data_IF_878135863022
#
_entry.id   IF_878135863022
#
_cell.length_a   1.000
_cell.length_b   1.000
_cell.length_c   1.000
_cell.angle_alpha   90.00
_cell.angle_beta   90.00
_cell.angle_gamma   90.00
#
_symmetry.space_group_name_H-M   'P 1'
#
loop_
_entity.id
_entity.type
_entity.pdbx_description
1 polymer ?
#
# COMPACT_ATOMS: atom_id res chain seq x y z
N UNK A 1 3.30 8.18 50.00
CA UNK A 1 3.19 8.62 48.67
C UNK A 1 4.38 8.68 48.01
N UNK A 2 4.68 7.60 46.94
CA UNK A 2 5.81 7.68 46.45
C UNK A 2 5.36 8.28 45.38
N UNK A 3 5.76 9.77 44.72
CA UNK A 3 5.88 10.48 43.51
C UNK A 3 6.40 9.93 42.55
N UNK A 4 5.99 9.82 41.60
CA UNK A 4 6.49 8.86 40.17
C UNK A 4 7.29 10.24 39.17
N UNK A 5 8.34 10.54 39.65
CA UNK A 5 9.02 12.01 38.46
C UNK A 5 8.92 11.20 37.48
N UNK A 6 9.06 10.18 36.52
CA UNK A 6 8.87 9.41 35.17
C UNK A 6 7.68 9.89 34.44
N UNK A 7 6.47 9.87 35.59
CA UNK A 7 5.43 10.00 34.80
C UNK A 7 4.76 11.02 35.31
N UNK A 8 5.75 12.10 36.26
CA UNK A 8 5.39 13.63 35.73
C UNK A 8 5.85 13.85 34.68
N UNK A 9 6.77 13.30 34.44
CA UNK A 9 8.10 14.10 33.38
C UNK A 9 7.39 13.98 31.96
N UNK A 10 6.54 12.71 31.84
CA UNK A 10 5.48 11.98 30.82
C UNK A 10 4.54 12.34 30.29
N UNK A 11 3.59 12.66 30.94
CA UNK A 11 2.56 13.63 31.36
C UNK A 11 2.71 15.02 31.10
N UNK A 12 3.73 15.82 31.25
CA UNK A 12 3.87 16.60 31.08
C UNK A 12 4.43 17.30 29.54
N UNK A 13 5.54 16.11 29.36
CA UNK A 13 5.67 15.64 27.82
C UNK A 13 4.06 15.92 26.45
N UNK A 14 3.44 15.16 27.26
CA UNK A 14 2.68 14.69 26.51
C UNK A 14 1.65 16.20 26.49
N UNK A 15 1.36 16.83 27.42
CA UNK A 15 0.44 17.87 27.66
C UNK A 15 0.65 19.18 26.57
N UNK A 16 2.37 19.24 27.09
CA UNK A 16 3.53 20.24 25.86
C UNK A 16 3.09 20.11 24.61
N UNK A 17 2.87 18.75 23.81
CA UNK A 17 2.91 18.79 22.81
C UNK A 17 1.15 18.84 22.04
N UNK A 18 0.74 18.62 23.35
CA UNK A 18 -0.82 18.89 23.06
C UNK A 18 -1.23 20.20 22.57
N UNK A 19 -0.73 21.04 23.65
CA UNK A 19 -0.51 22.54 23.49
C UNK A 19 0.00 23.17 22.38
N UNK A 20 1.07 22.45 21.59
CA UNK A 20 1.63 22.53 20.36
C UNK A 20 0.95 22.78 19.49
N UNK A 21 0.34 21.77 19.15
CA UNK A 21 -0.83 21.85 18.30
C UNK A 21 -1.90 22.49 18.34
N UNK A 22 -2.48 22.44 19.43
CA UNK A 22 -3.25 23.64 19.31
C UNK A 22 -3.08 25.04 18.90
N UNK A 23 -2.09 25.47 19.35
CA UNK A 23 -1.41 26.81 18.54
C UNK A 23 -1.22 26.74 17.05
N UNK A 24 -0.57 25.46 16.74
CA UNK A 24 -0.11 25.40 14.97
C UNK A 24 -1.55 25.21 14.00
N UNK A 25 -2.79 24.67 15.04
CA UNK A 25 -3.74 25.21 14.40
C UNK A 25 -4.59 26.47 14.37
N UNK A 26 -4.60 27.13 15.42
CA UNK A 26 -4.43 28.91 15.17
C UNK A 26 -3.80 29.66 14.60
N UNK A 27 -2.46 29.10 14.12
CA UNK A 27 -1.28 29.85 13.85
C UNK A 27 -1.36 29.65 11.97
N UNK A 28 -2.31 28.45 11.92
CA UNK A 28 -2.62 28.05 9.94
C UNK A 28 -0.86 27.50 9.47
N UNK A 29 -0.84 26.81 10.72
CA UNK A 29 1.17 25.70 10.37
C UNK A 29 0.29 24.70 9.97
N UNK A 30 -0.67 24.07 9.90
CA UNK A 30 -0.88 22.91 8.94
C UNK A 30 -1.28 23.01 7.29
N UNK A 31 -0.67 22.37 6.29
CA UNK A 31 -1.47 22.40 4.96
C UNK A 31 -1.41 21.09 4.66
N UNK A 32 -1.72 20.72 3.28
CA UNK A 32 -2.60 19.59 2.64
C UNK A 32 -1.62 19.20 1.85
N UNK A 33 -0.76 17.77 1.54
CA UNK A 33 -0.01 17.65 0.31
C UNK A 33 -0.78 16.35 -0.28
N UNK A 34 -0.72 16.56 -1.59
CA UNK A 34 -1.88 15.48 -2.35
C UNK A 34 -1.12 14.56 -3.06
N UNK A 35 -1.42 13.44 -3.01
CA UNK A 35 -0.81 11.99 -3.58
C UNK A 35 -2.11 11.37 -4.47
N UNK A 36 -1.58 11.55 -5.72
CA UNK A 36 -2.06 10.80 -7.14
C UNK A 36 -2.71 9.26 -7.11
N UNK A 37 -3.74 9.34 -6.85
CA UNK A 37 -4.25 7.79 -7.10
C UNK A 37 -4.66 8.04 -8.83
N UNK A 38 -3.89 6.42 -9.24
CA UNK A 38 -4.11 6.24 -11.17
C UNK A 38 -4.93 5.10 -11.19
N UNK A 39 -5.36 5.07 -12.57
CA UNK A 39 -5.23 3.68 -13.05
C UNK A 39 -4.01 3.35 -13.82
N UNK A 40 -3.12 2.44 -13.23
CA UNK A 40 -2.18 2.21 -14.16
C UNK A 40 -2.06 1.46 -15.42
N UNK A 41 -2.86 0.59 -15.78
CA UNK A 41 -3.00 0.53 -16.85
C UNK A 41 -3.35 1.09 -17.88
N UNK A 42 -4.50 2.77 -17.91
CA UNK A 42 -4.91 3.30 -18.54
C UNK A 42 -4.50 4.61 -18.48
N UNK A 43 -3.79 4.80 -17.49
CA UNK A 43 -3.26 6.45 -17.23
C UNK A 43 -3.88 6.99 -16.66
N UNK A 44 -5.08 7.17 -16.38
CA UNK A 44 -6.25 7.67 -15.95
C UNK A 44 -5.95 7.94 -14.67
N UNK A 45 -5.65 9.41 -14.25
CA UNK A 45 -5.84 9.89 -13.14
C UNK A 45 -7.02 9.97 -12.59
N UNK A 46 -7.30 9.24 -10.98
CA UNK A 46 -8.73 8.62 -10.54
C UNK A 46 -8.98 9.52 -9.38
N UNK A 47 -7.71 10.38 -8.75
CA UNK A 47 -8.35 11.00 -7.59
C UNK A 47 -7.50 11.25 -7.02
N UNK A 48 -7.09 11.99 -5.61
CA UNK A 48 -5.63 12.58 -5.17
C UNK A 48 -6.37 11.80 -3.66
N UNK A 49 -5.31 11.81 -2.77
CA UNK A 49 -5.17 11.97 -1.16
C UNK A 49 -4.88 13.04 -0.40
N UNK A 50 -5.75 13.89 -0.15
CA UNK A 50 -5.45 14.66 0.85
C UNK A 50 -4.59 14.53 2.43
N UNK A 51 -3.48 14.37 2.29
CA UNK A 51 -2.40 13.99 2.99
C UNK A 51 -1.50 15.67 4.23
N UNK A 52 -1.81 15.01 5.21
CA UNK A 52 -1.86 16.70 6.15
C UNK A 52 -0.10 17.09 6.54
N UNK A 53 0.50 17.51 6.69
CA UNK A 53 1.85 18.32 7.20
C UNK A 53 1.24 19.33 8.02
N UNK A 54 2.45 19.12 8.95
CA UNK A 54 2.59 20.36 9.48
C UNK A 54 4.07 20.87 9.25
N UNK A 55 3.72 22.42 8.83
CA UNK A 55 4.84 23.58 8.67
C UNK A 55 4.93 23.89 9.83
N UNK A 56 5.88 22.80 10.76
CA UNK A 56 6.30 23.58 11.85
C UNK A 56 7.70 24.45 11.70
N UNK A 57 7.40 25.93 12.62
CA UNK A 57 8.06 27.42 12.46
C UNK A 57 9.97 26.57 12.50
N UNK A 58 10.00 25.55 13.28
CA UNK A 58 11.47 25.10 13.59
C UNK A 58 11.73 23.79 13.40
N UNK A 59 10.84 22.89 13.03
CA UNK A 59 11.14 21.68 12.48
C UNK A 59 11.42 21.49 11.13
N UNK A 60 10.68 22.23 10.73
CA UNK A 60 10.45 21.89 9.09
C UNK A 60 8.84 21.27 9.12
N UNK A 61 8.77 20.59 7.86
CA UNK A 61 7.38 19.89 7.09
C UNK A 61 7.23 18.92 7.97
N UNK A 62 6.83 18.50 9.16
CA UNK A 62 7.00 17.23 9.65
C UNK A 62 5.21 16.21 8.84
N UNK A 63 5.42 14.85 8.79
CA UNK A 63 4.55 14.15 8.51
C UNK A 63 3.54 13.82 9.49
N UNK A 64 2.44 13.36 9.43
CA UNK A 64 1.34 12.85 10.55
C UNK A 64 1.91 12.14 11.54
N UNK A 65 2.95 10.98 11.44
CA UNK A 65 3.27 10.00 12.16
C UNK A 65 3.60 11.02 13.68
N UNK A 66 4.27 12.29 13.22
CA UNK A 66 4.84 12.75 14.06
C UNK A 66 4.27 13.66 15.02
N UNK A 67 3.10 14.06 14.94
CA UNK A 67 2.25 14.14 15.60
C UNK A 67 0.56 14.06 15.75
N UNK A 68 -0.10 12.96 14.79
CA UNK A 68 -1.40 12.49 15.09
C UNK A 68 -1.43 11.66 16.64
N UNK A 69 -0.52 10.77 16.55
CA UNK A 69 -0.52 9.82 17.71
C UNK A 69 -0.58 10.64 18.99
N UNK A 70 -0.30 12.07 18.95
CA UNK A 70 -0.17 12.74 20.22
C UNK A 70 -1.82 13.53 20.89
N UNK A 71 -2.44 13.68 19.40
CA UNK A 71 -4.13 13.83 19.49
C UNK A 71 -5.68 13.10 19.51
N UNK A 72 -5.00 11.75 19.04
CA UNK A 72 -5.66 10.52 18.61
C UNK A 72 -7.08 10.71 19.28
N UNK A 73 -6.59 10.24 21.24
CA UNK A 73 -7.59 10.28 21.77
C UNK A 73 -8.31 11.79 22.29
N UNK A 74 -7.89 13.21 21.65
CA UNK A 74 -7.86 14.47 22.21
C UNK A 74 -9.10 15.18 20.87
N UNK A 75 -10.15 16.09 21.73
CA UNK A 75 -10.91 16.82 20.71
C UNK A 75 -10.43 17.64 19.62
N UNK A 76 -8.69 17.39 19.76
CA UNK A 76 -7.94 18.34 18.72
C UNK A 76 -8.20 17.61 17.53
N UNK A 77 -8.05 16.33 17.93
CA UNK A 77 -8.47 15.25 16.27
C UNK A 77 -9.65 15.86 15.60
N UNK A 78 -10.64 15.80 16.79
CA UNK A 78 -11.89 16.17 15.49
C UNK A 78 -12.03 17.52 15.14
N UNK A 79 -11.54 18.51 15.68
CA UNK A 79 -11.13 20.38 15.15
C UNK A 79 -10.11 19.84 13.92
N UNK A 80 -8.83 19.31 13.96
CA UNK A 80 -7.93 18.91 13.18
C UNK A 80 -8.56 18.62 11.58
N UNK A 81 -9.19 17.40 12.23
CA UNK A 81 -10.36 16.94 10.90
C UNK A 81 -11.51 17.57 9.70
N UNK A 82 -12.04 18.41 11.14
CA UNK A 82 -12.91 19.35 10.17
C UNK A 82 -12.26 20.17 9.68
N UNK A 83 -10.93 20.82 9.98
CA UNK A 83 -9.73 21.49 8.96
C UNK A 83 -9.21 21.25 7.63
N UNK A 84 -9.06 20.11 8.01
CA UNK A 84 -9.33 19.25 6.73
C UNK A 84 -10.42 18.96 5.79
N UNK A 85 -10.92 18.52 6.45
CA UNK A 85 -12.58 18.56 5.31
C UNK A 85 -12.20 19.77 4.58
N UNK A 86 -12.91 20.77 5.07
CA UNK A 86 -12.71 22.33 4.71
C UNK A 86 -11.60 22.33 3.95
N UNK A 87 -10.45 22.56 4.28
CA UNK A 87 -9.13 23.15 3.10
C UNK A 87 -9.21 21.99 2.09
N UNK A 88 -9.72 20.60 2.29
CA UNK A 88 -9.83 19.90 0.96
C UNK A 88 -10.92 20.18 0.11
N UNK A 89 -11.98 20.68 0.23
CA UNK A 89 -13.04 21.19 0.15
C UNK A 89 -13.13 22.43 -0.94
N UNK A 90 -12.29 23.45 -0.48
CA UNK A 90 -11.42 24.35 -0.69
C UNK A 90 -10.53 24.69 -1.84
N UNK A 91 -9.67 23.47 -1.49
CA UNK A 91 -8.75 23.28 -3.11
C UNK A 91 -9.83 22.43 -4.10
N UNK A 92 -10.65 21.56 -3.87
CA UNK A 92 -11.18 21.26 -4.94
C UNK A 92 -11.85 22.43 -5.88
N UNK A 93 -12.30 23.43 -5.09
CA UNK A 93 -13.34 24.91 -5.44
C UNK A 93 -11.74 25.05 -6.78
N UNK A 94 -10.58 25.60 -5.83
CA UNK A 94 -9.60 25.84 -6.84
C UNK A 94 -9.44 25.45 -7.93
N UNK A 95 -9.05 24.13 -7.93
CA UNK A 95 -9.17 22.78 -9.23
C UNK A 95 -10.25 22.72 -9.84
N UNK A 96 -11.21 23.37 -9.62
CA UNK A 96 -12.77 22.91 -10.68
C UNK A 96 -12.12 24.16 -11.15
N UNK A 97 -12.22 25.82 -10.71
CA UNK A 97 -11.82 26.86 -11.10
C UNK A 97 -11.18 27.06 -12.38
N UNK A 98 -10.01 26.33 -11.92
CA UNK A 98 -8.71 25.81 -13.35
C UNK A 98 -9.22 24.75 -14.01
N UNK A 99 -10.22 24.55 -13.93
CA UNK A 99 -10.78 23.17 -15.44
C UNK A 99 -10.32 21.88 -14.78
N UNK A 100 -9.76 21.54 -13.43
CA UNK A 100 -9.20 20.32 -12.93
C UNK A 100 -10.79 19.28 -12.34
N UNK A 101 -11.69 18.19 -12.46
CA UNK A 101 -12.29 18.29 -11.65
C UNK A 101 -11.68 16.70 -10.75
N UNK A 102 -11.45 16.31 -10.20
CA UNK A 102 -10.69 15.51 -8.89
C UNK A 102 -11.18 15.15 -8.12
N UNK A 103 -11.29 13.23 -7.65
CA UNK A 103 -12.08 13.17 -6.50
C UNK A 103 -10.81 13.08 -5.40
N UNK A 104 -11.32 13.53 -4.43
CA UNK A 104 -10.29 13.98 -3.24
C UNK A 104 -10.58 13.08 -2.24
N UNK A 105 -9.66 12.11 -1.72
CA UNK A 105 -9.42 11.45 0.01
C UNK A 105 -9.54 12.07 0.62
N UNK A 106 -10.59 11.78 2.17
CA UNK A 106 -9.56 12.68 3.29
C UNK A 106 -9.69 11.75 4.17
N UNK A 107 -9.02 11.45 4.81
CA UNK A 107 -8.94 10.39 6.40
C UNK A 107 -9.15 11.13 7.29
N UNK A 108 -10.42 10.13 8.05
CA UNK A 108 -11.57 10.46 8.68
C UNK A 108 -10.75 9.55 9.55
N UNK A 109 -10.81 9.98 11.74
CA UNK A 109 -11.17 9.10 12.34
C UNK A 109 -11.75 8.68 13.13
N UNK A 110 -12.07 7.79 14.06
CA UNK A 110 -13.23 6.79 14.51
C UNK A 110 -13.91 8.09 15.66
N UNK A 111 -13.42 8.66 16.39
CA UNK A 111 -14.18 9.86 17.35
C UNK A 111 -14.66 11.09 16.48
N UNK A 112 -13.97 11.07 15.27
CA UNK A 112 -15.01 12.30 14.62
C UNK A 112 -15.85 11.22 13.71
N UNK A 113 -16.11 10.44 13.44
CA UNK A 113 -17.52 9.70 12.88
C UNK A 113 -18.52 9.50 14.18
N UNK A 114 -18.35 9.40 15.38
CA UNK A 114 -18.72 8.94 16.33
C UNK A 114 -19.33 10.60 16.87
N UNK A 115 -19.34 11.19 16.38
CA UNK A 115 -19.78 12.42 16.48
C UNK A 115 -21.28 12.28 16.09
N UNK A 116 -22.21 13.05 17.17
CA UNK A 116 -23.60 13.31 17.00
C UNK A 116 -24.15 14.05 15.69
N UNK A 117 -23.35 15.02 15.54
CA UNK A 117 -23.26 16.12 14.38
C UNK A 117 -22.59 16.06 13.52
N UNK A 118 -21.53 14.41 13.43
CA UNK A 118 -20.86 14.93 12.23
C UNK A 118 -21.78 14.58 10.45
N UNK A 119 -22.62 13.90 10.39
CA UNK A 119 -23.77 14.18 9.54
C UNK A 119 -23.90 15.02 8.98
N UNK A 120 -24.85 16.47 10.03
CA UNK A 120 -24.82 17.69 9.91
C UNK A 120 -23.55 18.80 9.47
N UNK A 121 -22.94 18.48 10.25
CA UNK A 121 -21.56 19.42 10.05
C UNK A 121 -21.09 18.90 8.65
N UNK A 122 -21.28 17.40 8.11
CA UNK A 122 -21.01 17.47 6.55
C UNK A 122 -21.59 18.19 5.85
N UNK A 123 -22.84 18.13 5.68
CA UNK A 123 -24.26 18.87 5.34
C UNK A 123 -23.67 20.05 4.60
N UNK A 124 -23.65 20.52 6.34
CA UNK A 124 -23.26 22.40 5.67
C UNK A 124 -21.74 22.65 5.57
N UNK A 125 -20.83 22.17 5.66
CA UNK A 125 -19.64 22.11 5.15
C UNK A 125 -19.56 21.63 3.15
N UNK A 126 -20.33 21.00 2.95
CA UNK A 126 -20.57 21.27 1.70
C UNK A 126 -21.26 21.98 0.97
N UNK A 127 -22.43 22.42 1.93
CA UNK A 127 -23.38 23.27 1.24
C UNK A 127 -22.53 24.86 1.39
N UNK A 128 -21.08 24.70 2.04
CA UNK A 128 -20.49 26.06 1.61
C UNK A 128 -19.37 26.11 0.75
N UNK A 129 -19.24 25.17 0.06
CA UNK A 129 -18.71 24.20 -1.72
C UNK A 129 -19.88 24.09 -2.65
N UNK A 130 -20.49 25.31 -3.03
CA UNK A 130 -21.29 24.49 -3.74
C UNK A 130 -20.84 24.09 -5.25
N UNK A 131 -19.77 24.27 -5.43
CA UNK A 131 -19.04 24.04 -6.74
C UNK A 131 -18.57 22.87 -6.48
N UNK A 132 -18.38 21.97 -5.13
CA UNK A 132 -17.63 20.52 -5.29
C UNK A 132 -18.87 19.74 -5.12
N UNK A 133 -19.18 19.15 -6.32
CA UNK A 133 -20.04 17.76 -6.07
C UNK A 133 -19.40 16.46 -4.64
N UNK A 134 -20.22 16.66 -4.12
CA UNK A 134 -20.64 15.49 -3.05
C UNK A 134 -19.89 14.09 -3.17
N UNK A 135 -19.93 13.41 -4.35
CA UNK A 135 -19.16 12.52 -5.08
C UNK A 135 -18.27 12.30 -5.35
N UNK A 136 -17.20 13.46 -5.57
CA UNK A 136 -15.72 13.91 -6.09
C UNK A 136 -15.02 13.63 -4.46
N UNK A 137 -15.72 13.93 -3.43
CA UNK A 137 -15.03 13.75 -1.64
C UNK A 137 -15.35 11.98 -1.21
N UNK A 138 -14.19 11.49 -1.20
CA UNK A 138 -14.22 10.37 -0.61
C UNK A 138 -13.28 10.37 1.06
N UNK A 139 -14.22 9.96 1.96
CA UNK A 139 -13.91 9.83 3.23
C UNK A 139 -13.49 8.34 3.85
N UNK A 140 -11.80 8.62 4.01
CA UNK A 140 -11.28 7.50 4.24
C UNK A 140 -11.34 6.80 6.14
N UNK A 141 -11.79 5.44 6.06
CA UNK A 141 -11.93 5.40 7.61
C UNK A 141 -11.16 3.85 7.77
N UNK A 142 -10.45 3.94 9.06
CA UNK A 142 -9.20 2.97 9.27
C UNK A 142 -9.93 1.91 9.93
N UNK A 143 -9.56 0.51 9.33
CA UNK A 143 -10.05 -0.53 9.75
C UNK A 143 -10.02 -0.77 11.28
N UNK A 144 -9.00 -0.32 12.01
CA UNK A 144 -9.44 -0.37 13.33
C UNK A 144 -9.43 0.42 14.18
N UNK A 145 -10.12 1.70 13.79
CA UNK A 145 -11.02 2.70 14.22
C UNK A 145 -12.70 2.32 13.96
N UNK A 146 -12.79 1.24 13.23
CA UNK A 146 -14.16 1.11 12.86
C UNK A 146 -14.85 -0.37 14.34
N UNK A 147 -13.49 -0.46 15.12
CA UNK A 147 -13.75 -1.14 15.86
C UNK A 147 -15.10 -0.82 17.37
N UNK A 148 -15.08 0.03 17.69
CA UNK A 148 -16.17 0.27 18.94
C UNK A 148 -17.35 0.38 18.95
N UNK A 149 -17.86 0.52 17.41
CA UNK A 149 -19.20 0.89 17.28
C UNK A 149 -19.73 0.41 16.01
N UNK A 150 -19.17 -0.54 15.29
CA UNK A 150 -19.48 -0.74 13.84
C UNK A 150 -21.07 -0.65 13.66
N UNK A 151 -21.94 -0.37 14.41
CA UNK A 151 -23.84 -0.30 13.52
C UNK A 151 -23.45 1.23 14.13
N UNK A 152 -23.41 1.40 14.83
CA UNK A 152 -23.22 3.29 14.60
C UNK A 152 -22.67 3.97 13.51
N UNK A 153 -21.20 3.31 13.46
CA UNK A 153 -20.52 3.99 12.23
C UNK A 153 -21.27 3.40 10.86
N UNK A 154 -21.77 2.20 10.42
CA UNK A 154 -22.44 1.88 9.33
C UNK A 154 -23.41 2.52 9.01
N UNK A 155 -24.66 3.03 10.41
CA UNK A 155 -25.53 4.35 10.03
C UNK A 155 -24.81 5.70 9.56
N UNK A 156 -23.82 5.78 10.03
CA UNK A 156 -23.46 7.08 9.50
C UNK A 156 -22.85 7.22 8.50
N UNK A 157 -22.32 6.35 7.98
CA UNK A 157 -21.76 6.36 7.03
C UNK A 157 -22.98 5.76 5.62
N UNK A 158 -23.56 5.33 5.97
CA UNK A 158 -25.05 5.52 5.25
C UNK A 158 -25.27 7.25 4.75
N UNK A 159 -25.81 7.66 5.95
CA UNK A 159 -26.31 9.02 6.13
C UNK A 159 -25.34 9.51 5.24
N UNK A 160 -24.22 9.68 5.18
CA UNK A 160 -23.03 10.78 4.61
C UNK A 160 -23.19 9.91 3.02
N UNK A 161 -23.64 8.70 2.73
CA UNK A 161 -23.79 8.47 1.27
C UNK A 161 -25.10 9.08 0.53
N UNK A 162 -26.26 8.83 1.71
CA UNK A 162 -27.40 10.18 0.91
C UNK A 162 -27.44 11.52 0.75
N UNK A 163 -25.81 11.80 1.26
CA UNK A 163 -25.91 13.10 0.97
C UNK A 163 -24.89 13.51 -0.57
N UNK A 164 -24.58 12.17 -0.93
CA UNK A 164 -23.34 11.64 -2.12
C UNK A 164 -22.10 11.67 -2.06
N UNK A 165 -21.63 11.73 -0.76
CA UNK A 165 -20.01 11.27 -0.19
C UNK A 165 -19.81 10.18 -0.31
N UNK A 166 -18.42 9.61 -0.84
CA UNK A 166 -17.99 8.53 -1.29
C UNK A 166 -17.47 8.43 -0.12
N UNK A 167 -17.01 6.62 0.88
CA UNK A 167 -16.40 6.19 1.56
C UNK A 167 -15.52 4.73 1.38
N UNK A 168 -14.16 4.65 1.43
CA UNK A 168 -13.45 3.87 1.84
C UNK A 168 -12.95 3.27 3.08
N UNK A 169 -12.40 2.26 3.08
CA UNK A 169 -12.42 1.51 4.16
C UNK A 169 -10.45 1.10 4.16
N UNK A 170 -9.25 1.73 4.77
CA UNK A 170 -7.94 2.28 4.58
C UNK A 170 -7.52 1.00 5.48
N UNK A 171 -6.31 0.78 5.42
CA UNK A 171 -5.49 -0.36 6.15
C UNK A 171 -5.62 -1.34 5.79
N UNK A 172 -6.64 -2.07 4.85
CA UNK A 172 -7.34 -3.40 4.89
C UNK A 172 -6.56 -4.26 5.00
N UNK A 173 -6.70 -5.51 6.06
CA UNK A 173 -5.87 -6.57 6.25
C UNK A 173 -4.83 -6.08 7.53
N UNK A 174 -4.69 -5.65 7.76
CA UNK A 174 -4.07 -5.39 9.32
C UNK A 174 -4.56 -5.22 10.38
N UNK A 175 -5.97 -5.37 10.44
CA UNK A 175 -7.04 -5.62 11.79
C UNK A 175 -7.08 -7.27 11.89
N UNK A 176 -8.05 -7.48 13.68
CA UNK A 176 -8.28 -8.87 13.78
C UNK A 176 -10.24 -8.99 13.09
N UNK A 177 -10.26 -8.29 12.71
CA UNK A 177 -11.91 -8.51 11.78
C UNK A 177 -12.21 -8.24 10.34
N UNK A 178 -11.33 -8.21 9.30
CA UNK A 178 -11.88 -7.34 8.09
C UNK A 178 -13.10 -7.67 7.43
N UNK A 179 -13.30 -9.04 7.30
CA UNK A 179 -14.35 -9.97 6.77
C UNK A 179 -15.92 -9.10 7.52
N UNK A 180 -15.82 -8.79 8.90
CA UNK A 180 -16.96 -8.23 9.47
C UNK A 180 -17.15 -6.86 8.84
N UNK A 181 -15.72 -6.17 8.63
CA UNK A 181 -15.94 -4.49 8.36
C UNK A 181 -16.64 -4.75 6.79
N UNK A 182 -15.77 -5.64 6.09
CA UNK A 182 -16.29 -5.38 4.73
C UNK A 182 -17.77 -5.96 4.35
N UNK A 183 -18.33 -6.60 5.16
CA UNK A 183 -19.79 -7.11 5.57
C UNK A 183 -20.63 -6.11 5.79
N UNK A 184 -20.39 -5.57 7.08
CA UNK A 184 -21.29 -3.94 7.53
C UNK A 184 -21.02 -3.00 6.86
N UNK A 185 -19.51 -2.65 6.74
CA UNK A 185 -20.20 -1.10 6.26
C UNK A 185 -20.17 -0.84 5.06
N UNK A 186 -20.67 -0.11 4.80
CA UNK A 186 -21.29 0.13 3.56
C UNK A 186 -19.94 0.97 2.08
N UNK A 187 -18.91 0.61 1.95
CA UNK A 187 -17.72 1.25 1.74
C UNK A 187 -17.59 0.76 0.03
N UNK A 188 -17.33 1.68 -0.40
CA UNK A 188 -17.34 1.21 -1.85
C UNK A 188 -16.03 0.90 -2.79
N UNK A 189 -15.27 1.52 -1.75
CA UNK A 189 -13.32 0.90 -2.01
C UNK A 189 -12.78 0.87 -0.81
N UNK A 190 -11.86 -0.30 -1.34
CA UNK A 190 -11.16 -1.12 -0.59
C UNK A 190 -9.43 -0.97 -0.82
N UNK A 191 -8.53 0.03 0.16
CA UNK A 191 -7.32 0.28 0.25
C UNK A 191 -6.29 -1.10 0.61
N UNK A 192 -5.82 -1.31 0.08
CA UNK A 192 -4.97 -2.49 0.45
C UNK A 192 -3.88 -1.37 1.33
N UNK A 193 -3.56 -2.29 2.36
CA UNK A 193 -2.46 -1.52 3.29
C UNK A 193 -0.78 -1.75 2.02
N UNK A 194 0.02 -0.36 2.77
CA UNK A 194 0.87 0.14 1.97
C UNK A 194 2.33 -1.54 2.53
N UNK A 195 1.84 -2.15 3.61
CA UNK A 195 2.74 -3.17 4.41
C UNK A 195 2.83 -4.17 3.68
N UNK A 196 1.42 -4.67 2.87
CA UNK A 196 1.58 -5.95 2.27
C UNK A 196 2.28 -5.43 1.14
N UNK A 197 2.08 -4.41 0.24
CA UNK A 197 2.20 -3.85 -0.87
C UNK A 197 3.73 -3.96 -1.08
N UNK A 198 4.56 -3.14 -0.44
CA UNK A 198 6.08 -3.79 -0.34
C UNK A 198 6.42 -4.58 -0.16
N UNK A 199 6.22 -5.29 0.55
CA UNK A 199 6.55 -6.58 0.33
C UNK A 199 6.27 -7.75 0.32
N UNK A 200 5.36 -7.22 -0.99
CA UNK A 200 4.38 -9.13 -1.69
C UNK A 200 5.34 -9.40 -2.77
N UNK A 201 6.70 -8.67 -3.16
CA UNK A 201 7.52 -9.15 -4.68
C UNK A 201 8.33 -9.87 -3.72
N UNK A 202 8.63 -10.28 -2.45
CA UNK A 202 9.72 -11.20 -1.82
C UNK A 202 9.10 -11.66 -0.66
N UNK A 203 7.60 -11.23 -0.13
CA UNK A 203 7.26 -12.00 0.83
C UNK A 203 6.17 -12.67 0.23
N UNK A 204 5.54 -14.02 0.53
CA UNK A 204 5.06 -14.93 -0.59
C UNK A 204 3.32 -15.04 0.85
N UNK A 205 3.57 -14.48 2.32
CA UNK A 205 2.56 -14.28 2.91
C UNK A 205 2.04 -13.09 2.66
N UNK A 206 2.99 -12.10 2.32
CA UNK A 206 2.20 -10.74 2.24
C UNK A 206 1.55 -10.63 0.38
N UNK A 207 1.78 -11.93 -0.30
CA UNK A 207 0.97 -11.71 -1.63
C UNK A 207 0.03 -12.36 -1.33
N UNK A 208 0.10 -13.35 -0.77
CA UNK A 208 -1.27 -14.33 -0.45
C UNK A 208 -2.36 -13.01 -0.13
N UNK A 209 -1.73 -12.21 1.21
CA UNK A 209 -2.81 -11.61 1.82
C UNK A 209 -3.54 -10.60 0.43
N UNK A 210 -2.28 -10.33 -0.62
CA UNK A 210 -2.89 -8.92 -1.53
C UNK A 210 -3.83 -9.91 -2.30
N UNK A 211 -3.36 -11.07 -2.90
CA UNK A 211 -4.35 -11.93 -3.59
C UNK A 211 -5.54 -11.96 -3.01
N UNK A 212 -5.92 -12.24 -1.66
CA UNK A 212 -7.28 -12.72 -0.86
C UNK A 212 -7.88 -10.95 -0.79
N UNK A 213 -7.35 -10.35 -0.59
CA UNK A 213 -7.65 -8.85 -0.11
C UNK A 213 -8.71 -8.52 -1.76
N UNK A 214 -8.20 -8.81 -2.73
CA UNK A 214 -8.88 -8.57 -4.36
C UNK A 214 -9.71 -9.35 -4.99
N UNK A 215 -9.45 -10.71 -4.05
CA UNK A 215 -10.52 -11.37 -4.56
C UNK A 215 -11.65 -11.68 -3.23
N UNK A 216 -11.71 -10.87 -2.00
CA UNK A 216 -12.84 -10.13 -0.84
C UNK A 216 -13.54 -9.12 -1.67
N UNK A 217 -12.51 -8.05 -2.48
CA UNK A 217 -13.16 -6.79 -3.26
C UNK A 217 -14.27 -7.42 -4.31
N UNK A 218 -13.47 -8.51 -4.99
CA UNK A 218 -14.50 -8.74 -5.68
C UNK A 218 -15.66 -9.41 -5.90
N UNK A 219 -15.15 -10.44 -4.82
CA UNK A 219 -16.56 -11.18 -4.17
C UNK A 219 -17.93 -10.27 -3.59
N UNK A 220 -17.33 -8.55 -3.07
CA UNK A 220 -18.57 -8.02 -2.04
C UNK A 220 -18.54 -6.85 -3.65
N UNK A 221 -18.21 -6.98 -4.21
CA UNK A 221 -18.44 -5.77 -5.52
C UNK A 221 -17.86 -4.41 -4.85
N UNK A 222 -16.43 -4.58 -4.34
CA UNK A 222 -15.98 -3.17 -4.03
C UNK A 222 -15.01 -3.09 -5.06
N UNK A 223 -14.29 -1.96 -4.74
CA UNK A 223 -12.98 -1.32 -5.81
C UNK A 223 -12.00 -1.89 -4.73
N UNK A 224 -11.07 -2.19 -5.34
CA UNK A 224 -9.58 -2.34 -4.45
C UNK A 224 -8.69 -1.20 -4.97
N UNK A 225 -7.55 -0.78 -4.16
CA UNK A 225 -6.82 0.18 -4.72
C UNK A 225 -5.50 -0.19 -3.92
N UNK A 226 -4.23 -0.59 -4.37
CA UNK A 226 -3.22 -0.93 -3.88
C UNK A 226 -2.32 0.33 -3.47
N UNK A 227 -1.77 0.63 -2.10
CA UNK A 227 -0.97 1.65 -1.64
C UNK A 227 0.88 1.45 -1.70
N UNK A 228 1.35 2.37 -1.58
CA UNK A 228 2.94 1.69 -1.49
C UNK A 228 3.42 1.51 -2.36
N UNK A 229 2.79 1.56 -3.96
CA UNK A 229 3.63 1.00 -5.14
C UNK A 229 4.78 1.91 -5.28
N UNK A 230 5.95 1.55 -4.53
CA UNK A 230 7.09 2.22 -4.81
C UNK A 230 8.33 1.68 -6.30
N UNK A 231 7.86 0.94 -7.37
CA UNK A 231 8.38 0.40 -8.27
C UNK A 231 7.51 -0.07 -9.30
N UNK A 232 8.01 0.01 -10.55
CA UNK A 232 7.43 -0.53 -11.27
C UNK A 232 6.94 -1.84 -11.02
N UNK A 233 7.82 -2.46 -10.60
CA UNK A 233 7.98 -4.59 -10.74
C UNK A 233 6.23 -4.67 -9.33
N UNK A 234 6.43 -3.70 -9.00
CA UNK A 234 5.06 -3.61 -7.97
C UNK A 234 3.97 -3.51 -8.29
N UNK A 235 3.64 -2.71 -9.51
CA UNK A 235 2.76 -2.12 -10.42
C UNK A 235 2.35 -3.13 -11.28
N UNK A 236 3.33 -3.07 -12.21
CA UNK A 236 3.41 -5.13 -12.80
C UNK A 236 2.79 -6.17 -12.20
N UNK A 237 3.08 -6.45 -11.11
CA UNK A 237 2.68 -7.78 -10.31
C UNK A 237 1.22 -7.66 -9.69
N UNK A 238 0.72 -6.43 -9.60
CA UNK A 238 -0.66 -6.10 -9.17
C UNK A 238 -1.50 -6.21 -10.49
N UNK A 239 -1.06 -5.66 -11.63
CA UNK A 239 -1.52 -5.63 -12.72
C UNK A 239 -1.79 -6.78 -13.44
N UNK A 240 -1.39 -7.71 -13.18
CA UNK A 240 -1.21 -9.44 -13.44
C UNK A 240 -2.10 -10.41 -12.64
N UNK A 241 -2.56 -9.65 -11.02
CA UNK A 241 -3.46 -9.90 -10.14
C UNK A 241 -4.86 -9.78 -10.18
N UNK A 242 -4.63 -8.30 -11.48
CA UNK A 242 -6.00 -7.40 -11.69
C UNK A 242 -6.20 -6.36 -10.72
N UNK A 243 -5.34 -5.89 -10.30
CA UNK A 243 -5.42 -4.50 -9.44
C UNK A 243 -5.14 -3.29 -10.13
N UNK A 244 -5.74 -2.75 -10.56
CA UNK A 244 -5.46 -1.18 -12.11
C UNK A 244 -4.97 -0.29 -10.77
N UNK A 245 -5.64 -0.18 -9.87
CA UNK A 245 -5.76 1.34 -9.39
C UNK A 245 -4.76 1.37 -8.36
N UNK A 246 -3.78 1.78 -8.35
CA UNK A 246 -2.90 2.25 -6.73
C UNK A 246 -2.52 3.54 -7.01
N UNK A 247 -2.19 3.67 -5.61
CA UNK A 247 -0.98 4.65 -4.96
C UNK A 247 0.27 4.67 -4.31
N UNK A 248 1.20 5.55 -4.68
CA UNK A 248 2.58 5.04 -4.06
C UNK A 248 3.82 5.87 -4.62
N UNK A 249 4.56 5.80 -4.17
CA UNK A 249 6.29 6.70 -4.54
C UNK A 249 6.86 6.48 -5.99
N UNK A 250 6.16 5.13 -6.61
CA UNK A 250 6.10 5.03 -8.24
C UNK A 250 5.51 5.29 -8.82
N UNK A 251 4.45 6.39 -8.35
CA UNK A 251 3.18 7.01 -9.39
C UNK A 251 4.12 8.27 -8.68
N UNK A 252 3.44 8.68 -7.84
CA UNK A 252 4.26 10.13 -7.30
C UNK A 252 4.34 10.43 -6.18
N UNK A 253 5.57 11.14 -4.97
CA UNK A 253 5.54 11.10 -3.91
C UNK A 253 4.03 12.81 -3.56
N UNK A 254 3.26 12.51 -2.31
CA UNK A 254 2.68 13.56 -2.29
C UNK A 254 3.65 14.66 -2.29
N UNK A 255 2.55 15.71 -3.24
CA UNK A 255 3.25 17.11 -3.34
C UNK A 255 2.02 18.38 -2.76
N UNK A 256 2.34 19.46 -2.98
CA UNK A 256 1.58 20.51 -2.93
C UNK A 256 0.94 20.53 -3.83
N UNK A 257 -1.05 21.47 -3.40
CA UNK A 257 -1.83 21.93 -4.36
C UNK A 257 -0.95 21.78 -5.72
N UNK A 258 -0.56 23.20 -5.56
CA UNK A 258 -0.56 23.86 -6.90
C UNK A 258 0.49 23.19 -8.33
N UNK A 259 1.23 21.95 -7.68
CA UNK A 259 1.58 20.94 -8.32
C UNK A 259 0.33 19.95 -8.97
N UNK A 260 -0.38 19.89 -8.59
CA UNK A 260 -1.14 19.01 -9.07
C UNK A 260 -1.67 18.71 -10.44
N UNK A 261 -1.98 19.94 -10.75
CA UNK A 261 -2.45 20.70 -12.72
C UNK A 261 -1.17 20.26 -13.21
N UNK A 262 -0.28 20.53 -12.99
CA UNK A 262 0.89 20.05 -14.34
C UNK A 262 1.46 18.95 -13.99
N UNK A 263 1.49 18.25 -12.85
CA UNK A 263 1.28 16.78 -12.49
C UNK A 263 0.59 15.59 -13.68
N UNK A 264 -0.98 16.10 -13.74
CA UNK A 264 -1.75 15.54 -13.82
C UNK A 264 -1.70 15.06 -15.70
N UNK A 265 -0.91 17.03 -16.11
CA UNK A 265 -0.91 16.53 -17.61
C UNK A 265 0.15 15.83 -18.23
N UNK A 266 1.03 15.84 -17.73
CA UNK A 266 2.74 15.13 -17.56
C UNK A 266 2.55 13.96 -17.37
N UNK A 267 1.78 13.50 -16.44
CA UNK A 267 1.53 12.09 -15.75
C UNK A 267 1.68 10.66 -17.13
N UNK A 268 2.56 9.84 -17.04
CA UNK A 268 2.23 9.02 -18.18
C UNK A 268 2.12 7.59 -17.68
N UNK A 269 1.76 6.35 -17.55
CA UNK A 269 1.87 5.11 -17.28
C UNK A 269 3.22 4.59 -17.57
N UNK A 270 4.03 3.77 -16.93
CA UNK A 270 4.86 3.16 -17.18
C UNK A 270 4.31 2.04 -18.66
N UNK A 271 5.16 1.96 -19.55
CA UNK A 271 5.12 1.13 -20.56
C UNK A 271 5.17 -0.22 -20.16
N UNK A 272 5.74 -0.68 -19.65
CA UNK A 272 5.91 -1.96 -18.94
C UNK A 272 3.82 -2.53 -18.14
N UNK A 273 3.06 -1.06 -18.15
CA UNK A 273 1.58 -1.28 -17.54
C UNK A 273 0.66 -1.37 -18.31
N UNK A 274 1.12 -0.62 -19.37
CA UNK A 274 0.06 -0.75 -20.67
C UNK A 274 0.03 -2.12 -21.00
N UNK A 275 1.53 -2.92 -21.46
CA UNK A 275 1.15 -3.97 -22.41
C UNK A 275 0.80 -5.14 -21.43
N UNK A 276 0.98 -4.81 -20.10
CA UNK A 276 1.20 -6.16 -19.01
C UNK A 276 -0.46 -6.60 -19.25
N UNK A 277 -0.36 -8.14 -20.08
CA UNK A 277 -1.40 -8.63 -20.29
C UNK A 277 -2.32 -9.72 -18.70
N UNK A 278 -2.85 -9.64 -18.43
CA UNK A 278 -3.50 -10.00 -17.35
C UNK A 278 -3.74 -11.75 -17.73
N UNK A 279 -3.19 -12.42 -16.34
CA UNK A 279 -2.72 -13.05 -16.11
C UNK A 279 -4.02 -14.37 -15.40
N UNK A 280 -4.00 -15.62 -16.90
CA UNK A 280 -5.10 -16.34 -16.23
C UNK A 280 -5.00 -17.39 -14.65
N UNK A 281 -6.36 -17.04 -13.65
CA UNK A 281 -6.13 -17.40 -12.73
C UNK A 281 -5.18 -18.90 -12.74
N UNK A 282 -5.19 -19.61 -13.28
CA UNK A 282 -4.09 -21.14 -13.95
C UNK A 282 -2.88 -20.88 -13.68
N UNK A 283 -2.59 -19.73 -13.79
CA UNK A 283 -1.09 -19.28 -14.24
C UNK A 283 -0.83 -18.59 -12.84
N UNK A 284 -1.30 -18.23 -12.21
CA UNK A 284 -0.71 -17.55 -10.79
C UNK A 284 0.37 -18.37 -9.72
N UNK A 285 -0.16 -19.54 -9.98
CA UNK A 285 0.60 -20.64 -9.68
C UNK A 285 2.14 -20.37 -9.88
N UNK A 286 2.57 -19.97 -11.19
CA UNK A 286 3.72 -19.01 -11.71
C UNK A 286 4.22 -17.91 -11.37
N UNK A 287 3.30 -16.90 -10.92
CA UNK A 287 4.33 -15.75 -9.96
C UNK A 287 3.87 -16.43 -8.40
N UNK A 288 2.93 -16.76 -7.79
CA UNK A 288 3.60 -17.41 -6.34
C UNK A 288 5.03 -18.17 -6.23
N UNK A 289 5.31 -19.07 -7.26
CA UNK A 289 6.50 -19.63 -7.43
C UNK A 289 7.81 -18.66 -7.62
N UNK A 290 7.89 -17.84 -8.52
CA UNK A 290 9.08 -16.49 -8.50
C UNK A 290 9.17 -15.81 -7.71
N UNK A 291 7.88 -15.43 -6.61
CA UNK A 291 8.04 -15.04 -5.33
C UNK A 291 8.94 -15.38 -3.85
N UNK A 292 8.45 -16.86 -4.20
CA UNK A 292 9.11 -17.78 -3.33
C UNK A 292 10.44 -17.59 -3.69
N UNK A 293 10.91 -17.61 -4.97
CA UNK A 293 12.15 -17.96 -5.51
C UNK A 293 12.60 -16.73 -4.94
N UNK A 294 12.16 -15.25 -5.29
CA UNK A 294 13.11 -14.07 -4.42
C UNK A 294 12.80 -13.89 -2.64
N UNK A 295 11.99 -14.94 -2.74
CA UNK A 295 11.90 -14.92 -0.98
C UNK A 295 13.47 -15.46 -0.35
N UNK A 296 13.15 -17.03 -1.23
CA UNK A 296 14.31 -17.66 -0.79
C UNK A 296 16.02 -17.30 -1.25
N UNK A 297 15.96 -16.26 -2.37
CA UNK A 297 17.40 -15.87 -3.04
C UNK A 297 17.80 -14.90 -1.48
N UNK A 298 16.76 -13.71 -1.52
CA UNK A 298 16.93 -13.04 -0.03
C UNK A 298 16.78 -13.41 1.34
N UNK A 299 16.44 -14.24 1.60
CA UNK A 299 16.93 -15.32 2.77
C UNK A 299 18.63 -15.85 3.10
N UNK A 300 18.92 -16.03 1.78
CA UNK A 300 20.15 -16.78 1.39
C UNK A 300 21.25 -15.52 1.62
N UNK A 301 21.05 -14.49 0.94
CA UNK A 301 21.68 -13.31 1.08
C UNK A 301 22.22 -12.75 2.61
N UNK A 302 20.79 -12.68 2.93
CA UNK A 302 20.97 -12.34 4.76
C UNK A 302 22.13 -13.59 5.63
N UNK A 303 21.58 -14.56 5.53
CA UNK A 303 22.25 -15.46 6.32
C UNK A 303 23.59 -15.37 5.94
N UNK A 304 24.12 -15.13 4.49
CA UNK A 304 25.55 -15.12 4.10
C UNK A 304 26.19 -13.63 4.55
N UNK A 305 25.49 -12.70 4.12
CA UNK A 305 25.85 -11.27 5.29
C UNK A 305 25.67 -11.32 6.77
N UNK A 306 25.75 -12.43 7.70
CA UNK A 306 25.59 -12.44 8.98
C UNK A 306 24.07 -12.36 9.66
N UNK A 307 23.29 -12.55 9.31
CA UNK A 307 21.72 -12.92 9.61
C UNK A 307 21.57 -13.81 10.78
N UNK A 308 21.26 -13.90 11.98
CA UNK A 308 21.04 -14.42 12.59
C UNK A 308 19.79 -15.70 12.27
N UNK A 309 19.35 -15.51 10.94
CA UNK A 309 18.17 -16.37 10.37
C UNK A 309 19.00 -18.08 10.12
N UNK A 310 18.11 -19.09 10.31
CA UNK A 310 18.17 -20.19 9.61
C UNK A 310 18.17 -20.61 8.17
N UNK A 311 19.27 -20.82 7.39
CA UNK A 311 19.66 -21.28 5.90
C UNK A 311 18.08 -22.04 5.48
N UNK A 312 17.46 -20.93 4.39
CA UNK A 312 16.51 -21.55 3.54
C UNK A 312 16.74 -23.18 3.06
N UNK A 313 15.74 -23.46 2.82
CA UNK A 313 16.14 -25.39 1.97
C UNK A 313 17.17 -25.43 0.83
N UNK A 314 18.06 -26.07 1.26
CA UNK A 314 19.50 -25.64 -0.12
C UNK A 314 19.07 -26.91 -0.96
N UNK A 315 17.96 -28.09 -0.91
CA UNK A 315 18.08 -28.47 -1.90
C UNK A 315 16.77 -28.07 -3.19
N UNK A 316 16.62 -27.70 -3.89
CA UNK A 316 15.70 -27.58 -4.93
C UNK A 316 14.80 -28.27 -5.08
N UNK A 317 14.86 -29.21 -5.38
CA UNK A 317 13.54 -30.10 -4.95
C UNK A 317 12.48 -30.18 -3.65
N UNK A 318 13.30 -29.37 -2.72
CA UNK A 318 12.53 -28.75 -1.41
C UNK A 318 12.07 -27.15 -1.78
N UNK A 319 12.64 -26.90 -2.58
CA UNK A 319 12.12 -25.11 -2.30
C UNK A 319 10.76 -25.12 -3.38
N UNK A 320 9.77 -24.09 -3.04
CA UNK A 320 8.81 -24.14 -3.74
C UNK A 320 8.20 -23.99 -5.42
N UNK A 321 9.17 -23.08 -5.48
CA UNK A 321 9.83 -23.21 -7.01
C UNK A 321 10.27 -24.88 -8.07
N UNK A 322 10.90 -25.55 -7.33
CA UNK A 322 11.37 -26.89 -7.72
C UNK A 322 9.91 -27.68 -7.46
N UNK A 323 8.88 -27.55 -6.10
CA UNK A 323 7.90 -28.31 -5.99
C UNK A 323 6.90 -27.75 -7.22
N UNK A 324 6.90 -26.54 -7.21
CA UNK A 324 6.11 -26.34 -8.55
C UNK A 324 6.88 -26.86 -10.53
N UNK A 325 8.06 -27.08 -10.12
CA UNK A 325 8.59 -27.40 -11.66
C UNK A 325 8.28 -29.00 -11.93
N UNK A 326 8.23 -29.67 -10.68
CA UNK A 326 8.27 -31.63 -10.83
C UNK A 326 7.00 -31.45 -10.92
N UNK A 327 5.52 -30.43 -10.02
CA UNK A 327 4.49 -30.51 -9.99
C UNK A 327 3.39 -30.28 -11.48
N UNK A 328 2.70 -28.89 -10.73
CA UNK A 328 1.28 -28.17 -11.48
C UNK A 328 2.56 -27.91 -12.85
N UNK A 329 3.68 -26.94 -13.08
CA UNK A 329 4.66 -26.51 -13.46
C UNK A 329 4.92 -27.61 -15.05
N UNK A 330 5.23 -28.85 -14.35
CA UNK A 330 5.30 -29.96 -15.08
C UNK A 330 4.32 -30.26 -16.00
N UNK A 331 3.15 -30.18 -15.24
CA UNK A 331 2.31 -30.76 -16.02
C UNK A 331 1.43 -29.74 -17.38
N UNK A 332 1.83 -28.58 -17.46
CA UNK A 332 1.10 -27.82 -17.62
C UNK A 332 2.25 -26.92 -18.90
N UNK A 333 3.24 -26.95 -18.59
CA UNK A 333 4.46 -25.99 -19.06
C UNK A 333 5.87 -26.73 -20.01
N UNK A 334 5.71 -28.13 -19.90
CA UNK A 334 7.01 -28.95 -19.77
C UNK A 334 7.36 -29.14 -21.36
N UNK A 335 6.42 -28.97 -22.09
CA UNK A 335 6.85 -28.60 -23.49
C UNK A 335 7.69 -26.96 -24.09
N UNK A 336 7.74 -26.30 -23.32
CA UNK A 336 7.85 -24.83 -23.63
C UNK A 336 9.67 -24.70 -23.41
N UNK A 337 10.37 -24.26 -24.53
CA UNK A 337 11.45 -23.90 -24.21
C UNK A 337 11.98 -23.30 -22.87
N UNK A 338 11.50 -22.06 -23.19
CA UNK A 338 11.59 -21.55 -21.01
C UNK A 338 11.19 -22.14 -20.33
N UNK A 339 10.33 -23.16 -20.24
CA UNK A 339 10.01 -23.82 -18.93
C UNK A 339 11.16 -24.87 -18.68
N UNK A 340 11.92 -25.37 -19.71
CA UNK A 340 13.22 -26.41 -19.51
C UNK A 340 14.38 -25.51 -18.82
N UNK A 341 14.22 -24.21 -19.46
CA UNK A 341 15.27 -23.15 -19.14
C UNK A 341 14.99 -22.75 -17.90
N UNK A 342 13.94 -22.40 -17.30
CA UNK A 342 13.77 -22.12 -16.00
C UNK A 342 14.28 -23.50 -14.82
N UNK A 343 13.90 -24.50 -15.64
CA UNK A 343 14.48 -26.38 -14.44
C UNK A 343 16.13 -25.70 -14.47
N UNK A 344 16.81 -25.54 -15.69
CA UNK A 344 18.18 -25.77 -15.46
C UNK A 344 18.59 -24.78 -14.52
N UNK A 345 18.52 -23.64 -14.72
CA UNK A 345 18.64 -22.31 -13.80
C UNK A 345 18.43 -22.40 -12.55
N UNK A 346 17.59 -23.13 -12.41
CA UNK A 346 16.89 -23.69 -10.83
C UNK A 346 17.84 -24.48 -10.55
N UNK A 347 18.30 -25.32 -11.13
CA UNK A 347 19.65 -26.44 -10.70
C UNK A 347 20.55 -25.40 -10.38
N UNK A 348 21.18 -24.57 -11.21
CA UNK A 348 22.58 -23.88 -10.90
C UNK A 348 22.09 -22.47 -10.22
N UNK A 349 21.35 -22.03 -9.98
CA UNK A 349 21.57 -21.23 -8.59
C UNK A 349 21.70 -22.32 -7.05
N UNK A 350 20.79 -23.15 -7.04
CA UNK A 350 20.83 -23.94 -5.77
C UNK A 350 22.13 -24.51 -5.94
N UNK A 351 22.83 -25.09 -6.66
CA UNK A 351 24.30 -25.20 -6.68
C UNK A 351 25.29 -24.87 -6.18
N UNK A 352 25.02 -23.04 -6.84
CA UNK A 352 26.12 -22.29 -6.04
C UNK A 352 25.93 -21.74 -4.50
N UNK A 353 24.47 -22.04 -4.30
CA UNK A 353 23.92 -21.64 -3.32
C UNK A 353 24.70 -22.22 -1.90
N UNK A 354 25.03 -23.61 -2.22
CA UNK A 354 25.22 -24.84 -1.76
C UNK A 354 26.89 -24.62 -1.75
N UNK A 355 27.35 -23.94 -2.76
CA UNK A 355 28.67 -23.64 -2.27
C UNK A 355 29.05 -22.55 -1.86
N UNK A 356 28.52 -21.97 -1.83
CA UNK A 356 28.38 -20.21 -1.26
C UNK A 356 28.11 -20.74 0.38
N UNK A 357 27.52 -21.15 0.77
CA UNK A 357 27.55 -22.04 1.95
C UNK A 357 28.55 -23.36 2.77
N UNK A 358 28.79 -23.72 1.69
CA UNK A 358 30.30 -24.24 2.28
C UNK A 358 31.24 -23.50 2.50
N UNK A 359 31.38 -22.53 1.62
CA UNK A 359 32.25 -21.55 2.28
C UNK A 359 32.37 -20.48 3.42
N UNK A 360 30.98 -20.40 3.59
CA UNK A 360 30.36 -20.09 4.95
C UNK A 360 31.09 -20.61 6.03
N UNK A 361 30.46 -21.86 5.97
CA UNK A 361 31.08 -23.36 7.09
C UNK A 361 32.67 -23.81 7.36
N UNK A 362 33.43 -23.27 6.09
CA UNK A 362 34.78 -22.97 6.26
C UNK A 362 35.15 -21.58 6.53
N UNK A 363 34.72 -20.54 7.30
CA UNK A 363 34.94 -19.73 7.47
C UNK A 363 35.91 -18.40 6.14
N UNK A 364 35.22 -18.47 5.31
CA UNK A 364 35.80 -18.00 3.86
C UNK A 364 34.79 -17.27 3.53
N UNK A 365 34.29 -16.65 4.33
CA UNK A 365 32.92 -15.36 3.97
C UNK A 365 33.52 -13.95 2.63
N UNK A 366 34.86 -14.05 2.79
CA UNK A 366 35.17 -13.07 1.78
C UNK A 366 34.83 -13.79 0.51
N UNK A 367 35.35 -14.82 -0.19
CA UNK A 367 35.22 -15.37 -1.33
C UNK A 367 33.60 -15.80 -1.48
N UNK A 368 32.76 -16.10 -0.34
CA UNK A 368 31.28 -15.97 -0.19
C UNK A 368 31.24 -14.89 -0.98
N UNK A 369 31.00 -13.86 -0.76
CA UNK A 369 30.35 -12.88 -1.00
C UNK A 369 31.68 -12.01 -2.02
N UNK A 370 32.07 -12.39 -3.07
CA UNK A 370 32.95 -12.31 -4.20
C UNK A 370 31.75 -13.07 -5.26
N UNK A 371 31.14 -14.12 -4.71
CA UNK A 371 30.76 -15.11 -5.71
C UNK A 371 28.98 -14.96 -5.50
N UNK A 372 28.32 -13.97 -4.51
CA UNK A 372 27.02 -13.36 -4.49
C UNK A 372 27.04 -12.58 -5.77
N UNK A 373 27.14 -11.66 -6.53
CA UNK A 373 27.51 -10.91 -7.84
C UNK A 373 26.68 -11.95 -9.25
N UNK A 374 27.20 -13.30 -8.60
CA UNK A 374 27.16 -14.23 -10.16
C UNK A 374 25.97 -15.17 -9.54
N UNK A 375 26.02 -15.11 -8.18
CA UNK A 375 24.41 -15.81 -8.08
C UNK A 375 22.65 -14.32 -8.18
N UNK A 376 23.21 -13.35 -8.01
CA UNK A 376 22.41 -12.45 -8.82
C UNK A 376 22.30 -12.51 -10.02
N UNK A 377 23.03 -12.80 -10.68
CA UNK A 377 23.09 -12.89 -12.44
C UNK A 377 22.07 -14.06 -12.88
N UNK A 378 22.75 -15.14 -12.32
CA UNK A 378 22.04 -16.45 -12.36
C UNK A 378 20.62 -16.14 -12.26
N UNK A 379 20.02 -15.70 -10.73
CA UNK A 379 18.89 -15.59 -10.86
C UNK A 379 18.20 -14.61 -11.52
N UNK A 380 18.24 -13.36 -11.87
CA UNK A 380 18.29 -12.48 -13.01
C UNK A 380 17.59 -13.30 -14.33
N UNK A 381 18.75 -13.94 -14.95
CA UNK A 381 18.23 -15.16 -15.88
C UNK A 381 17.21 -15.77 -15.88
N UNK A 382 16.93 -16.66 -14.76
CA UNK A 382 15.99 -17.32 -13.99
C UNK A 382 14.91 -16.62 -14.30
N UNK A 383 14.56 -15.75 -13.44
CA UNK A 383 13.85 -14.77 -13.34
C UNK A 383 13.52 -14.49 -14.75
N UNK A 384 14.19 -13.85 -15.61
CA UNK A 384 13.32 -13.62 -17.19
C UNK A 384 12.92 -15.03 -18.00
N UNK A 385 13.40 -16.08 -17.71
CA UNK A 385 12.49 -17.26 -18.19
C UNK A 385 11.78 -17.36 -17.62
N UNK A 386 10.94 -17.27 -17.16
CA UNK A 386 9.63 -17.54 -15.82
C UNK A 386 8.79 -16.19 -16.58
N UNK A 387 9.38 -14.71 -16.52
CA UNK A 387 8.46 -13.88 -17.58
C UNK A 387 8.44 -14.48 -18.96
N UNK A 388 9.39 -14.46 -19.52
CA UNK A 388 9.12 -15.56 -21.42
C UNK A 388 8.01 -16.64 -21.06
N UNK A 389 8.02 -17.37 -20.42
CA UNK A 389 6.99 -18.40 -19.71
C UNK A 389 5.46 -17.87 -19.55
N UNK A 390 5.94 -16.53 -19.33
CA UNK A 390 4.39 -15.82 -18.77
C UNK A 390 3.71 -15.14 -19.85
N UNK A 391 4.74 -15.13 -20.92
CA UNK A 391 4.48 -14.95 -22.23
C UNK A 391 4.15 -15.65 -22.93
N UNK A 392 4.72 -16.61 -22.90
CA UNK A 392 4.63 -18.16 -24.46
C UNK A 392 3.51 -18.44 -24.22
N UNK A 393 2.99 -18.91 -22.44
CA UNK A 393 1.26 -19.59 -22.46
C UNK A 393 0.41 -18.88 -23.63
N UNK A 394 0.41 -17.70 -24.09
CA UNK A 394 -0.28 -16.64 -24.09
C UNK A 394 -0.67 -17.14 -25.75
N UNK A 395 0.18 -17.54 -27.00
CA UNK A 395 0.20 -17.83 -28.33
C UNK A 395 -0.51 -19.48 -28.12
#
# INVERSE_FOLDING_TARGET
>A
HIFDAHQDSSIRGHHQNVEDIRRAIHAQEFVLYYQPKVNMRTGVVIGVEALIRWQHPEKGLLPPAAFLPVIEDHSLAVTLGTWVIDMALTQMEIWHAAGLNISVSVNVCARQLQQTDFVQYLSDILAAHPNVQPGDLELEVLETSALEDLEHVSNVIKACQDIGVKFALDDFGTGYSSLTYLKRLPVSTLKIDQSFVQDMLTDPDDLAIVEGVLSLATAFYRQAIAEGVETIEHGSLLLQFGCELAQGYGIARPMPAHKILDWTTTWRPDPTWVDLILVNRDDLSVLYANVQHRAWVSGMEKCLKGGQETPPPLNHLRSRLGLWLEGKGHAQYNGQPAFRAIKQWCEHVHLLTKELYQLQACDQIPKALTKLATLQELNDTLLAQVNLLMQETKM
#
